data_IF_171868458112
#
_entry.id   IF_171868458112
#
_cell.length_a   1.000
_cell.length_b   1.000
_cell.length_c   1.000
_cell.angle_alpha   90.00
_cell.angle_beta   90.00
_cell.angle_gamma   90.00
#
_symmetry.space_group_name_H-M   'P 1'
#
loop_
_entity.id
_entity.type
_entity.pdbx_description
1 polymer ?
#
# COMPACT_ATOMS: atom_id res chain seq x y z
N UNK A 1 6.57 21.17 -18.58
CA UNK A 1 7.45 21.31 -17.88
C UNK A 1 7.65 23.43 -17.52
N UNK A 2 7.70 24.26 -18.84
CA UNK A 2 7.98 25.36 -18.38
C UNK A 2 6.99 26.38 -17.65
N UNK A 3 5.97 25.76 -17.12
CA UNK A 3 4.58 26.25 -16.79
C UNK A 3 5.64 26.01 -14.72
N UNK A 4 5.49 24.99 -14.90
CA UNK A 4 6.14 24.56 -13.26
C UNK A 4 7.54 25.06 -12.64
N UNK A 5 8.06 25.41 -13.90
CA UNK A 5 9.53 25.96 -13.44
C UNK A 5 9.09 27.64 -12.96
N UNK A 6 8.15 28.47 -14.18
CA UNK A 6 7.84 29.83 -13.93
C UNK A 6 6.71 29.82 -12.35
N UNK A 7 6.02 29.17 -12.31
CA UNK A 7 5.19 28.59 -10.83
C UNK A 7 6.44 28.56 -10.00
N UNK A 8 7.23 27.82 -9.65
CA UNK A 8 7.85 27.78 -8.44
C UNK A 8 9.05 29.01 -8.47
N UNK A 9 9.57 29.78 -9.21
CA UNK A 9 9.86 30.73 -9.19
C UNK A 9 9.09 31.91 -8.64
N UNK A 10 7.54 31.83 -8.78
CA UNK A 10 6.20 32.96 -8.26
C UNK A 10 6.25 32.36 -6.76
N UNK A 11 6.27 31.18 -6.60
CA UNK A 11 5.93 30.87 -4.75
C UNK A 11 6.86 30.71 -4.30
N UNK A 12 8.43 30.97 -4.95
CA UNK A 12 9.59 30.62 -4.20
C UNK A 12 9.78 29.23 -3.40
N UNK A 13 9.23 27.97 -4.69
CA UNK A 13 9.35 26.71 -4.21
C UNK A 13 10.53 26.13 -4.53
N UNK A 14 10.87 25.14 -4.39
CA UNK A 14 11.40 24.01 -4.78
C UNK A 14 10.70 23.32 -5.77
N UNK A 15 11.82 23.29 -7.32
CA UNK A 15 11.13 22.61 -8.52
C UNK A 15 11.92 21.24 -8.62
N UNK A 16 11.55 20.20 -9.08
CA UNK A 16 12.33 18.81 -9.23
C UNK A 16 11.45 18.36 -10.22
N UNK A 17 12.28 17.61 -10.84
CA UNK A 17 12.26 17.36 -12.41
C UNK A 17 11.48 15.44 -11.85
N UNK A 18 10.49 15.33 -12.18
CA UNK A 18 9.72 14.15 -12.40
C UNK A 18 10.48 12.86 -13.44
N UNK A 19 9.70 13.36 -14.99
CA UNK A 19 10.15 12.50 -15.88
C UNK A 19 10.40 13.41 -17.13
N UNK A 20 11.35 13.65 -17.84
CA UNK A 20 11.82 14.51 -19.07
C UNK A 20 10.23 14.09 -20.01
N UNK A 21 10.45 12.72 -20.10
CA UNK A 21 9.68 12.28 -21.21
C UNK A 21 8.32 12.41 -21.27
N UNK A 22 7.50 12.17 -19.98
CA UNK A 22 6.14 12.19 -19.60
C UNK A 22 5.65 13.73 -19.44
N UNK A 23 6.86 14.68 -19.57
CA UNK A 23 6.42 15.98 -19.12
C UNK A 23 5.99 15.98 -18.05
N UNK A 24 6.10 15.48 -16.35
CA UNK A 24 6.18 15.54 -15.46
C UNK A 24 7.16 16.46 -14.38
N UNK A 25 6.31 17.22 -13.25
CA UNK A 25 7.16 18.13 -12.51
C UNK A 25 6.65 18.12 -11.18
N UNK A 26 7.13 18.58 -10.10
CA UNK A 26 6.87 18.64 -8.82
C UNK A 26 7.56 20.16 -8.64
N UNK A 27 6.67 20.73 -7.88
CA UNK A 27 7.03 22.03 -7.25
C UNK A 27 6.62 21.59 -5.79
N UNK A 28 7.75 22.23 -4.52
CA UNK A 28 7.55 21.39 -3.21
C UNK A 28 7.22 22.96 -2.74
N UNK A 29 6.44 23.49 -1.50
CA UNK A 29 6.31 24.50 -1.30
C UNK A 29 5.86 24.85 -0.03
N UNK A 30 6.20 24.79 1.42
CA UNK A 30 5.42 24.89 2.52
C UNK A 30 5.25 23.35 2.76
N UNK A 31 4.95 22.72 2.96
CA UNK A 31 4.27 21.36 3.13
C UNK A 31 3.51 20.28 2.08
N UNK A 32 3.32 21.60 1.09
CA UNK A 32 2.55 20.92 -0.12
C UNK A 32 3.63 20.75 -1.67
N UNK A 33 2.71 19.67 -1.95
CA UNK A 33 3.77 18.64 -3.39
C UNK A 33 2.59 19.78 -4.10
N UNK A 34 3.15 20.28 -5.52
CA UNK A 34 2.18 20.58 -6.61
C UNK A 34 2.81 19.95 -7.97
N UNK A 35 1.83 18.62 -8.43
CA UNK A 35 2.16 17.74 -9.12
C UNK A 35 1.84 18.65 -10.59
N UNK A 36 2.82 19.17 -11.73
CA UNK A 36 2.41 19.19 -12.90
C UNK A 36 2.68 18.17 -14.29
N UNK A 37 1.77 17.75 -14.79
CA UNK A 37 1.51 16.99 -16.03
C UNK A 37 1.37 17.36 -17.53
N UNK A 38 1.90 17.16 -18.01
CA UNK A 38 1.57 17.10 -19.72
C UNK A 38 0.26 16.67 -20.24
N UNK A 39 -0.41 16.82 -20.98
CA UNK A 39 -1.52 16.47 -21.58
C UNK A 39 -1.63 16.90 -22.74
N UNK A 40 -1.89 15.94 -24.23
CA UNK A 40 -2.53 15.85 -25.49
C UNK A 40 -3.75 16.14 -25.46
N UNK A 41 -4.55 15.01 -24.49
CA UNK A 41 -6.04 14.70 -25.02
C UNK A 41 -6.33 14.50 -23.46
N UNK A 42 -7.73 15.12 -22.95
CA UNK A 42 -8.21 15.22 -21.13
C UNK A 42 -8.45 13.89 -21.26
N UNK A 43 -9.40 13.42 -21.55
CA UNK A 43 -10.07 12.02 -21.63
C UNK A 43 -9.24 11.22 -21.62
N UNK A 44 -7.91 11.05 -22.72
CA UNK A 44 -7.12 10.12 -22.56
C UNK A 44 -6.54 9.81 -21.12
N UNK A 45 -6.20 10.79 -20.40
CA UNK A 45 -5.57 11.65 -19.45
C UNK A 45 -5.86 10.93 -18.30
N UNK A 46 -7.31 11.26 -18.10
CA UNK A 46 -8.18 10.65 -16.99
C UNK A 46 -8.98 9.55 -17.06
N UNK A 47 -8.65 9.20 -18.45
CA UNK A 47 -9.27 7.08 -18.25
C UNK A 47 -7.83 6.26 -17.82
N UNK A 48 -6.68 7.17 -18.29
CA UNK A 48 -5.16 6.23 -17.75
C UNK A 48 -4.88 6.36 -16.22
N UNK A 49 -5.78 6.89 -15.21
CA UNK A 49 -5.88 7.11 -13.60
C UNK A 49 -6.25 5.87 -12.97
N UNK A 50 -6.55 5.36 -11.86
CA UNK A 50 -6.52 4.70 -11.08
C UNK A 50 -7.99 4.45 -10.73
N UNK A 51 -8.62 5.44 -9.93
CA UNK A 51 -10.16 5.37 -9.97
C UNK A 51 -10.89 6.53 -9.97
N UNK A 52 -12.34 6.02 -10.66
CA UNK A 52 -13.03 7.35 -11.27
C UNK A 52 -13.18 8.12 -10.32
N UNK A 53 -13.23 8.49 -8.89
CA UNK A 53 -13.78 9.48 -7.86
C UNK A 53 -12.11 9.99 -8.11
N UNK A 54 -10.80 9.54 -8.95
CA UNK A 54 -9.52 10.57 -8.87
C UNK A 54 -9.81 11.21 -10.76
N UNK A 55 -10.68 10.31 -11.54
CA UNK A 55 -10.30 10.84 -12.47
C UNK A 55 -11.62 12.04 -13.16
N UNK A 56 -11.44 12.98 -11.90
CA UNK A 56 -12.45 14.52 -12.10
C UNK A 56 -11.27 15.13 -11.96
N UNK A 57 -11.80 16.06 -13.10
CA UNK A 57 -11.23 17.39 -13.60
C UNK A 57 -11.85 18.62 -13.36
N UNK A 58 -11.07 19.83 -12.77
CA UNK A 58 -12.02 20.99 -12.70
C UNK A 58 -11.09 21.87 -13.40
N UNK A 59 -11.69 22.95 -15.01
CA UNK A 59 -10.96 23.40 -15.49
C UNK A 59 -11.13 24.49 -14.73
N UNK A 60 -10.06 25.57 -14.68
CA UNK A 60 -9.59 26.63 -13.59
C UNK A 60 -10.01 27.80 -14.39
N UNK A 61 -10.49 27.83 -16.12
CA UNK A 61 -11.13 28.91 -16.77
C UNK A 61 -12.12 28.85 -17.35
N UNK A 62 -12.77 27.97 -17.23
CA UNK A 62 -14.35 27.67 -17.34
C UNK A 62 -14.99 27.15 -16.02
N UNK A 63 -14.65 27.57 -14.84
CA UNK A 63 -14.96 27.04 -13.46
C UNK A 63 -15.95 25.97 -13.32
N UNK A 64 -16.02 25.17 -14.08
CA UNK A 64 -16.66 23.54 -14.04
C UNK A 64 -16.14 22.55 -14.02
N UNK A 65 -16.61 21.84 -13.47
CA UNK A 65 -15.99 20.15 -13.10
C UNK A 65 -16.35 19.52 -14.47
N UNK A 66 -15.18 18.62 -14.73
CA UNK A 66 -15.45 17.70 -15.96
C UNK A 66 -14.70 16.14 -15.32
N UNK A 67 -16.12 15.15 -15.65
CA UNK A 67 -16.35 14.06 -14.88
C UNK A 67 -16.83 13.08 -16.13
N UNK A 68 -15.86 12.63 -16.88
CA UNK A 68 -16.29 12.01 -18.11
C UNK A 68 -16.68 10.71 -17.89
N UNK A 69 -16.13 9.85 -16.21
CA UNK A 69 -16.12 8.60 -15.68
C UNK A 69 -17.03 8.78 -14.74
N UNK A 70 -17.90 9.54 -14.50
CA UNK A 70 -19.02 9.36 -13.28
C UNK A 70 -18.67 9.12 -11.98
N UNK A 71 -17.03 9.86 -11.37
CA UNK A 71 -16.44 9.95 -10.35
C UNK A 71 -17.38 10.29 -9.27
N UNK A 72 -17.95 11.43 -9.81
CA UNK A 72 -19.14 12.10 -8.43
C UNK A 72 -20.34 11.42 -7.93
N UNK A 73 -20.41 10.24 -8.83
CA UNK A 73 -21.61 9.55 -9.01
C UNK A 73 -21.04 8.06 -7.75
N UNK A 74 -19.75 7.95 -8.15
CA UNK A 74 -19.40 6.57 -7.12
C UNK A 74 -18.55 7.49 -5.74
N UNK A 75 -18.06 9.06 -5.69
CA UNK A 75 -18.17 9.26 -4.93
C UNK A 75 -19.47 9.52 -3.74
N UNK A 76 -20.60 9.67 -3.87
CA UNK A 76 -21.68 9.99 -3.56
C UNK A 76 -22.02 8.40 -2.76
N UNK A 77 -22.04 7.07 -3.56
CA UNK A 77 -21.84 5.74 -3.54
C UNK A 77 -20.97 5.30 -2.29
N UNK A 78 -19.54 6.48 -2.24
CA UNK A 78 -18.21 5.75 -1.45
C UNK A 78 -18.00 4.24 -2.14
N UNK A 79 -17.83 4.57 -3.61
CA UNK A 79 -17.32 3.18 -3.81
C UNK A 79 -15.75 3.88 -5.14
N UNK A 80 -14.68 2.67 -5.26
CA UNK A 80 -14.01 2.94 -5.53
C UNK A 80 -13.93 1.42 -6.57
N UNK A 81 -14.05 2.55 -8.27
CA UNK A 81 -14.05 1.86 -8.44
C UNK A 81 -12.89 1.93 -10.30
N UNK A 82 -12.25 1.12 -10.57
CA UNK A 82 -11.20 1.53 -11.61
C UNK A 82 -12.20 2.24 -13.12
N UNK A 83 -11.11 2.99 -13.70
CA UNK A 83 -11.60 3.80 -14.47
C UNK A 83 -11.88 3.19 -15.66
N UNK A 84 -10.96 2.45 -16.16
CA UNK A 84 -11.21 1.06 -17.32
C UNK A 84 -10.86 -0.43 -16.94
N UNK A 85 -10.98 -1.06 -17.45
CA UNK A 85 -10.76 -2.74 -17.65
C UNK A 85 -9.54 -2.84 -17.18
N UNK A 86 -8.58 -2.14 -17.88
CA UNK A 86 -7.12 -2.46 -17.95
C UNK A 86 -6.47 -1.26 -16.47
N UNK A 87 -6.84 -0.89 -16.17
CA UNK A 87 -6.95 0.38 -15.13
C UNK A 87 -5.56 -0.09 -14.21
N UNK A 88 -5.80 -1.27 -13.67
CA UNK A 88 -4.65 -2.08 -12.82
C UNK A 88 -3.43 -2.88 -13.44
N UNK A 89 -3.61 -3.42 -14.97
CA UNK A 89 -2.68 -4.10 -15.52
C UNK A 89 -1.23 -2.35 -15.58
N UNK A 90 -2.32 -1.37 -16.23
CA UNK A 90 -1.60 0.12 -16.20
C UNK A 90 -0.12 0.38 -15.63
N UNK A 91 -0.93 -0.04 -14.11
CA UNK A 91 -0.04 -0.05 -13.04
C UNK A 91 0.03 -0.65 -11.48
N UNK A 92 -0.03 -2.45 -11.48
CA UNK A 92 -0.34 -3.14 -10.61
C UNK A 92 -0.14 -2.55 -8.99
N UNK A 93 1.03 -0.97 -9.01
CA UNK A 93 0.60 -1.21 -8.04
C UNK A 93 -1.00 0.01 -7.12
N UNK A 94 -1.61 0.10 -8.02
CA UNK A 94 -2.79 0.78 -7.66
C UNK A 94 -4.18 -0.51 -7.08
N UNK A 95 -3.83 -2.00 -7.21
CA UNK A 95 -4.13 -2.85 -5.98
C UNK A 95 -4.25 -2.11 -4.66
N UNK A 96 -2.76 -2.24 -4.28
CA UNK A 96 -2.31 -1.67 -2.81
C UNK A 96 -3.20 0.22 -2.78
N UNK A 97 -3.45 0.04 -3.82
CA UNK A 97 -3.83 2.18 -3.57
C UNK A 97 -5.22 2.03 -3.09
N UNK A 98 -5.76 0.47 -3.84
CA UNK A 98 -7.49 0.73 -3.75
C UNK A 98 -7.53 0.10 -2.51
N UNK A 99 -6.67 -1.09 -1.85
CA UNK A 99 -6.96 -0.86 -0.58
C UNK A 99 -6.74 -0.05 0.78
N UNK A 100 -5.84 0.39 0.30
CA UNK A 100 -5.24 1.62 1.07
C UNK A 100 -6.23 2.96 1.37
N UNK A 101 -6.82 3.33 0.33
CA UNK A 101 -7.91 4.27 0.12
C UNK A 101 -9.45 3.67 0.52
N UNK A 102 -9.41 2.22 0.39
CA UNK A 102 -10.65 1.47 1.03
C UNK A 102 -10.82 2.12 2.68
N UNK A 103 -9.47 1.63 3.39
CA UNK A 103 -9.30 1.34 4.62
C UNK A 103 -9.64 3.02 4.94
N UNK A 104 -8.92 3.64 3.99
CA UNK A 104 -8.46 5.17 4.90
C UNK A 104 -10.06 6.39 4.36
N UNK A 105 -10.55 5.78 3.26
CA UNK A 105 -11.57 6.38 3.29
C UNK A 105 -13.11 5.73 3.70
N UNK A 106 -12.94 4.63 4.04
CA UNK A 106 -14.02 4.13 4.35
C UNK A 106 -14.65 3.70 3.00
N UNK A 107 -14.34 3.40 2.04
CA UNK A 107 -14.75 2.80 0.68
C UNK A 107 -14.77 2.28 0.25
N UNK A 108 -16.39 1.31 -0.49
CA UNK A 108 -16.30 -0.22 -1.04
C UNK A 108 -15.36 -0.36 -2.08
N UNK A 109 -14.44 -1.40 -2.49
CA UNK A 109 -14.12 -1.64 -4.13
C UNK A 109 -15.06 -2.57 -4.51
N UNK A 110 -15.26 -1.78 -6.15
CA UNK A 110 -16.08 -2.66 -6.79
C UNK A 110 -15.61 -3.92 -7.26
N UNK A 111 -16.69 -4.78 -7.71
CA UNK A 111 -16.58 -6.47 -7.82
C UNK A 111 -15.88 -6.19 -8.97
N UNK A 112 -15.44 -5.30 -9.53
CA UNK A 112 -14.67 -4.89 -11.09
C UNK A 112 -12.95 -4.77 -10.58
N UNK A 113 -12.94 -4.30 -9.70
CA UNK A 113 -11.49 -4.20 -9.31
C UNK A 113 -11.12 -5.55 -8.59
N UNK A 114 -11.73 -6.57 -7.82
CA UNK A 114 -11.56 -7.82 -7.35
C UNK A 114 -11.09 -8.91 -8.88
N UNK A 115 -11.73 -8.32 -9.97
CA UNK A 115 -11.64 -8.78 -11.34
C UNK A 115 -10.31 -8.83 -11.97
N UNK A 116 -10.08 -7.58 -11.57
CA UNK A 116 -8.66 -7.18 -12.30
C UNK A 116 -7.58 -7.75 -11.87
N UNK A 117 -7.46 -7.21 -10.32
CA UNK A 117 -6.48 -8.11 -9.05
C UNK A 117 -5.95 -9.16 -9.23
N UNK A 118 -7.21 -9.83 -10.13
CA UNK A 118 -7.22 -11.83 -10.07
C UNK A 118 -6.00 -11.87 -11.02
N UNK A 119 -5.65 -11.05 -12.16
CA UNK A 119 -4.83 -10.59 -13.65
C UNK A 119 -3.39 -10.54 -13.57
N UNK A 120 -3.40 -9.55 -12.30
CA UNK A 120 -2.26 -8.63 -12.37
C UNK A 120 -1.78 -8.87 -11.11
N UNK A 121 -0.15 -8.57 -11.61
CA UNK A 121 1.07 -9.27 -10.51
C UNK A 121 1.52 -8.01 -10.17
N UNK A 122 2.32 -7.78 -8.95
CA UNK A 122 2.96 -6.79 -7.92
C UNK A 122 4.45 -6.85 -8.76
N UNK A 123 4.86 -8.32 -9.00
CA UNK A 123 6.09 -8.49 -9.12
C UNK A 123 7.10 -7.64 -10.37
N UNK A 124 8.13 -6.89 -9.78
CA UNK A 124 9.17 -6.04 -10.37
C UNK A 124 8.41 -4.47 -10.20
N UNK A 125 7.30 -4.06 -9.79
CA UNK A 125 7.00 -2.98 -8.71
C UNK A 125 8.11 -2.70 -8.05
N UNK A 126 8.74 -1.70 -8.23
CA UNK A 126 10.27 -0.95 -6.76
C UNK A 126 9.56 -0.86 -5.79
N UNK A 127 10.29 -1.68 -4.60
CA UNK A 127 10.28 -2.07 -3.60
C UNK A 127 9.80 -0.81 -2.35
N UNK A 128 10.14 0.67 -3.11
CA UNK A 128 10.08 1.86 -2.17
C UNK A 128 8.31 1.95 -2.58
N UNK A 129 7.87 2.06 -3.75
CA UNK A 129 6.66 2.11 -4.11
C UNK A 129 5.58 1.36 -3.24
N UNK A 130 5.94 -0.05 -3.59
CA UNK A 130 5.21 -1.28 -2.49
C UNK A 130 5.11 -0.51 -1.60
N UNK A 131 6.40 -0.49 -0.88
CA UNK A 131 6.20 0.03 0.81
C UNK A 131 5.64 1.53 1.63
N UNK A 132 5.55 2.38 0.18
CA UNK A 132 4.47 3.69 0.08
C UNK A 132 3.51 3.56 0.79
N UNK A 133 2.75 2.51 0.11
CA UNK A 133 1.43 2.03 -0.34
C UNK A 133 1.27 0.80 1.39
N UNK A 134 1.87 0.02 1.37
CA UNK A 134 1.70 -1.22 2.37
C UNK A 134 2.06 -0.49 3.72
N UNK A 135 2.87 0.31 3.92
CA UNK A 135 3.15 0.80 5.16
C UNK A 135 1.47 1.93 5.90
N UNK A 136 1.24 2.20 4.93
CA UNK A 136 -0.10 3.16 4.61
C UNK A 136 -1.25 2.20 4.95
N UNK A 137 -1.22 0.83 4.64
CA UNK A 137 -2.74 -0.31 4.56
C UNK A 137 -2.16 -0.65 6.01
N UNK A 138 -0.79 -1.09 6.99
CA UNK A 138 -0.39 -1.49 8.28
C UNK A 138 -0.84 -0.95 8.86
N UNK A 139 -0.66 0.74 9.14
CA UNK A 139 -1.77 1.96 9.95
C UNK A 139 -2.76 1.89 9.80
N UNK A 140 -3.35 1.29 9.47
CA UNK A 140 -5.27 0.61 9.53
C UNK A 140 -5.28 -0.54 9.98
N UNK A 141 -6.67 -0.76 10.14
CA UNK A 141 -6.87 -2.01 10.43
C UNK A 141 -7.19 -2.88 9.11
N UNK A 142 -5.97 -3.61 9.02
CA UNK A 142 -5.54 -4.22 8.05
C UNK A 142 -6.11 -5.72 7.87
N UNK A 143 -5.92 -6.22 8.98
CA UNK A 143 -6.28 -7.84 8.82
C UNK A 143 -6.89 -8.81 7.75
N UNK A 144 -8.75 -8.16 7.19
CA UNK A 144 -9.34 -8.66 6.67
C UNK A 144 -8.63 -7.66 5.11
N UNK A 145 -7.66 -7.00 4.91
CA UNK A 145 -7.30 -6.25 3.71
C UNK A 145 -5.70 -7.54 3.50
N UNK A 146 -4.96 -7.55 4.60
CA UNK A 146 -4.14 -8.60 4.42
C UNK A 146 -4.48 -9.91 3.62
N UNK A 147 -5.73 -10.42 4.43
CA UNK A 147 -6.09 -11.71 4.09
C UNK A 147 -6.42 -11.92 2.48
N UNK A 148 -6.96 -10.17 1.88
CA UNK A 148 -7.26 -10.53 0.75
C UNK A 148 -6.13 -10.41 -0.71
N UNK A 149 -4.76 -9.60 -0.10
CA UNK A 149 -3.93 -9.41 -0.47
C UNK A 149 -3.44 -10.97 -0.52
N UNK A 150 -3.43 -11.86 0.51
CA UNK A 150 -3.03 -13.29 0.36
C UNK A 150 -3.76 -13.97 -0.65
N UNK A 151 -5.01 -13.91 -0.64
CA UNK A 151 -6.13 -14.64 -1.75
C UNK A 151 -5.76 -14.64 -2.90
N UNK A 152 -5.18 -12.98 -3.35
CA UNK A 152 -4.86 -12.25 -5.01
C UNK A 152 -3.49 -12.67 -5.10
N UNK A 153 -2.42 -13.24 -4.02
CA UNK A 153 -1.58 -13.96 -4.35
C UNK A 153 -0.30 -12.35 -4.22
N UNK A 154 -0.95 -11.21 -3.70
CA UNK A 154 -0.04 -10.19 -3.62
C UNK A 154 1.01 -10.01 -2.62
N UNK A 155 0.88 -10.89 -2.05
CA UNK A 155 1.85 -10.78 -0.41
C UNK A 155 3.33 -11.55 -1.32
N UNK A 156 2.92 -12.90 -2.11
CA UNK A 156 4.29 -13.28 -2.77
C UNK A 156 4.56 -12.76 -3.26
N UNK A 157 3.94 -11.80 -4.27
CA UNK A 157 4.69 -10.87 -5.37
C UNK A 157 5.26 -9.65 -4.37
N UNK A 158 4.58 -9.36 -3.41
CA UNK A 158 5.63 -8.24 -2.66
C UNK A 158 6.91 -9.09 -1.59
N UNK A 159 6.73 -10.24 -1.44
CA UNK A 159 7.87 -10.82 -0.07
C UNK A 159 8.00 -12.28 -0.98
N UNK A 160 8.14 -12.79 -1.70
CA UNK A 160 8.77 -14.02 -1.87
C UNK A 160 9.01 -14.92 -0.88
N UNK A 161 9.71 -14.51 0.24
CA UNK A 161 10.04 -15.43 1.24
C UNK A 161 9.11 -16.14 2.11
N UNK A 162 7.70 -15.35 2.09
CA UNK A 162 6.86 -15.41 2.92
C UNK A 162 6.42 -16.80 2.64
N UNK A 163 6.41 -17.35 1.10
CA UNK A 163 5.46 -18.34 0.55
C UNK A 163 5.94 -19.91 1.32
N UNK A 164 7.01 -19.86 1.84
CA UNK A 164 7.17 -21.26 2.49
C UNK A 164 5.97 -21.19 3.79
N UNK A 165 6.20 -19.94 4.43
CA UNK A 165 5.44 -19.64 5.42
C UNK A 165 3.66 -20.12 5.42
N UNK A 166 3.46 -19.29 4.31
CA UNK A 166 1.64 -19.67 3.57
C UNK A 166 1.27 -20.82 3.36
N UNK A 167 2.34 -21.77 2.81
CA UNK A 167 1.93 -22.87 2.38
C UNK A 167 1.83 -23.45 3.50
N UNK A 168 2.54 -23.03 4.69
CA UNK A 168 2.34 -24.11 5.90
C UNK A 168 1.34 -24.10 6.54
N UNK A 169 1.15 -25.36 7.78
CA UNK A 169 -0.05 -24.43 8.96
C UNK A 169 0.13 -23.66 9.85
N UNK A 170 1.30 -23.40 9.86
CA UNK A 170 1.61 -21.95 10.56
C UNK A 170 1.09 -20.39 9.91
N UNK A 171 0.69 -20.60 8.97
CA UNK A 171 0.16 -19.24 8.04
C UNK A 171 -0.80 -18.51 9.26
N UNK A 172 -1.78 -19.40 9.40
CA UNK A 172 -3.44 -18.88 9.83
C UNK A 172 -2.97 -18.23 11.61
N UNK A 173 -1.66 -18.91 11.73
CA UNK A 173 -1.54 -18.52 12.93
C UNK A 173 -0.71 -16.99 13.08
N UNK A 174 0.24 -16.53 11.89
CA UNK A 174 0.78 -15.27 11.78
C UNK A 174 -0.76 -14.46 11.36
N UNK A 175 -1.41 -14.65 10.66
CA UNK A 175 -2.70 -13.66 10.37
C UNK A 175 -3.60 -13.52 11.40
N UNK A 176 -3.48 -14.43 12.62
CA UNK A 176 -4.09 -14.18 14.19
C UNK A 176 -3.39 -13.35 14.78
N UNK A 177 -1.95 -14.00 15.01
CA UNK A 177 -1.13 -13.17 15.58
C UNK A 177 -1.22 -11.26 15.09
N UNK A 178 -1.31 -10.95 13.57
CA UNK A 178 -1.72 -9.77 13.14
C UNK A 178 -3.02 -8.81 13.98
N UNK A 179 -4.18 -9.54 13.80
CA UNK A 179 -5.51 -9.58 14.35
C UNK A 179 -5.40 -9.47 15.66
N UNK A 180 -4.73 -9.93 16.44
CA UNK A 180 -4.12 -9.42 17.84
C UNK A 180 -3.67 -9.23 18.31
N UNK A 181 -2.73 -8.25 17.22
CA UNK A 181 -1.88 -6.77 17.33
C UNK A 181 -2.45 -5.32 17.31
N UNK A 182 -3.70 -5.95 15.99
CA UNK A 182 -4.64 -4.77 16.08
C UNK A 182 -5.72 -4.65 17.33
N UNK A 183 -6.23 -5.77 17.67
CA UNK A 183 -6.68 -5.29 18.88
C UNK A 183 -6.51 -5.01 20.27
N UNK A 184 -5.02 -5.49 20.40
CA UNK A 184 -3.77 -5.46 21.91
C UNK A 184 -3.89 -3.46 21.19
N UNK A 185 -3.85 -2.91 20.06
CA UNK A 185 -3.39 -1.33 20.26
C UNK A 185 -4.58 -1.05 20.77
N UNK A 186 -5.51 -0.91 19.94
CA UNK A 186 -6.89 -0.58 20.88
C UNK A 186 -7.07 -0.91 22.44
N UNK A 187 -6.34 -1.74 23.05
CA UNK A 187 -7.33 -2.41 24.42
C UNK A 187 -6.39 -1.47 25.50
N UNK A 188 -6.59 -1.56 26.37
CA UNK A 188 -6.37 -0.49 27.30
C UNK A 188 -4.40 -1.49 27.94
N UNK A 189 -4.28 -2.29 27.71
CA UNK A 189 -3.04 -2.59 27.92
C UNK A 189 -1.96 -2.53 27.51
N UNK A 190 -1.87 -1.61 26.10
CA UNK A 190 -0.67 -0.57 25.72
C UNK A 190 -0.57 0.77 25.72
N UNK A 191 -2.21 0.85 26.71
CA UNK A 191 -2.20 2.18 27.02
C UNK A 191 -1.91 2.45 28.45
N UNK A 192 -1.73 1.12 29.30
CA UNK A 192 -1.26 1.38 30.87
C UNK A 192 0.15 1.18 30.85
N UNK A 193 1.13 0.67 30.03
CA UNK A 193 1.99 0.98 29.91
C UNK A 193 2.79 2.32 29.89
N UNK A 194 3.93 2.24 30.37
CA UNK A 194 4.96 3.57 30.93
C UNK A 194 4.97 4.48 29.45
N UNK A 195 4.69 5.82 29.72
CA UNK A 195 5.04 7.10 29.14
C UNK A 195 5.85 6.57 27.39
N UNK A 196 6.88 5.90 28.19
CA UNK A 196 7.84 5.77 26.84
C UNK A 196 8.06 4.85 25.97
N UNK A 197 6.89 3.88 26.38
CA UNK A 197 6.26 2.94 25.40
C UNK A 197 5.28 3.68 24.60
N UNK A 198 4.34 4.49 24.83
CA UNK A 198 3.13 5.81 24.22
C UNK A 198 4.09 6.47 23.27
N UNK A 199 5.10 6.97 23.30
CA UNK A 199 5.87 8.17 23.15
C UNK A 199 6.43 6.89 21.97
N UNK A 200 6.86 5.99 22.13
CA UNK A 200 7.89 5.37 21.32
C UNK A 200 6.78 4.58 20.43
N UNK A 201 5.30 4.18 20.69
CA UNK A 201 4.32 3.73 19.22
C UNK A 201 3.78 4.93 18.91
N UNK A 202 4.06 6.14 19.07
CA UNK A 202 3.48 7.12 18.73
C UNK A 202 4.01 7.90 17.32
N UNK A 203 5.10 7.58 16.80
CA UNK A 203 6.32 7.07 15.97
C UNK A 203 5.13 7.36 14.59
N UNK A 204 5.40 7.68 13.28
CA UNK A 204 3.97 7.44 12.65
C UNK A 204 4.92 5.79 12.07
N UNK A 205 5.27 5.11 11.83
CA UNK A 205 6.24 4.42 11.16
C UNK A 205 5.88 3.16 12.32
N UNK A 206 5.88 3.00 13.65
CA UNK A 206 6.13 1.86 14.17
C UNK A 206 4.86 0.96 14.44
N UNK A 207 3.99 1.43 14.36
CA UNK A 207 2.53 0.61 13.70
C UNK A 207 2.44 -0.17 13.29
N UNK A 208 3.10 0.66 11.54
CA UNK A 208 3.29 -0.72 10.70
C UNK A 208 4.21 -1.59 10.82
N UNK A 209 5.67 -1.36 11.46
CA UNK A 209 6.73 -2.57 11.64
C UNK A 209 6.05 -3.01 12.58
N UNK A 210 5.21 -3.26 13.56
CA UNK A 210 4.79 -3.61 14.71
C UNK A 210 3.89 -4.74 13.94
N UNK A 211 3.42 -4.66 13.03
CA UNK A 211 2.41 -5.35 12.45
C UNK A 211 2.86 -6.25 11.55
N UNK A 212 3.43 -5.49 10.79
CA UNK A 212 4.29 -6.81 9.98
C UNK A 212 5.41 -7.85 10.83
N UNK A 213 6.14 -7.07 11.68
CA UNK A 213 6.86 -8.25 12.88
C UNK A 213 5.82 -9.06 13.33
N UNK A 214 4.66 -8.59 13.36
CA UNK A 214 3.85 -9.80 13.76
C UNK A 214 3.16 -10.82 12.74
N UNK A 215 3.08 -10.15 11.70
CA UNK A 215 2.94 -11.30 10.14
C UNK A 215 3.81 -12.02 10.21
N UNK A 216 5.42 -11.44 10.04
CA UNK A 216 6.60 -12.31 9.45
C UNK A 216 7.60 -12.93 10.89
N UNK A 217 6.62 -13.19 12.32
CA UNK A 217 7.08 -13.41 13.38
C UNK A 217 7.87 -15.05 13.39
N UNK A 218 7.20 -15.93 12.52
CA UNK A 218 7.62 -16.94 12.42
C UNK A 218 7.80 -17.34 10.54
N UNK A 219 8.72 -16.13 10.39
CA UNK A 219 9.11 -16.54 8.96
C UNK A 219 9.72 -17.86 8.61
N UNK A 220 10.75 -17.92 9.64
CA UNK A 220 11.53 -19.39 9.08
C UNK A 220 10.76 -20.55 9.91
N UNK A 221 10.30 -21.02 10.55
CA UNK A 221 9.62 -22.39 10.86
C UNK A 221 9.70 -23.15 9.96
N UNK A 222 8.94 -22.85 8.77
CA UNK A 222 9.21 -24.29 8.14
C UNK A 222 10.28 -24.42 7.23
N UNK A 223 11.46 -23.47 7.30
CA UNK A 223 13.16 -23.91 7.19
C UNK A 223 13.90 -24.50 7.91
N UNK A 224 13.27 -24.19 9.14
CA UNK A 224 13.76 -25.11 10.83
C UNK A 224 12.86 -26.21 11.33
N UNK A 225 12.27 -26.54 10.33
CA UNK A 225 11.54 -27.66 11.19
C UNK A 225 12.13 -28.91 10.87
N UNK A 226 12.01 -29.72 11.87
CA UNK A 226 12.42 -31.35 12.19
C UNK A 226 11.90 -32.01 13.12
N UNK A 227 11.52 -33.18 13.32
CA UNK A 227 11.58 -33.75 14.28
C UNK A 227 12.24 -34.85 15.09
N UNK A 228 12.10 -34.82 16.65
CA UNK A 228 13.08 -35.72 17.05
C UNK A 228 12.29 -36.33 18.77
N UNK A 229 12.70 -37.55 18.53
CA UNK A 229 11.59 -38.20 19.50
C UNK A 229 9.77 -37.83 19.76
N UNK A 230 9.40 -37.87 18.52
CA UNK A 230 7.48 -37.92 17.87
C UNK A 230 7.77 -36.76 18.54
N UNK A 231 8.76 -35.49 18.95
CA UNK A 231 8.21 -34.10 18.95
C UNK A 231 8.60 -33.30 18.00
N UNK A 232 8.14 -32.21 17.65
CA UNK A 232 8.38 -30.75 16.31
C UNK A 232 8.96 -29.81 16.91
N UNK A 233 10.14 -29.51 16.57
CA UNK A 233 11.07 -28.32 16.83
C UNK A 233 11.39 -27.78 15.70
N UNK A 234 11.92 -26.20 16.30
CA UNK A 234 12.40 -24.91 15.21
C UNK A 234 13.38 -24.29 15.71
N UNK A 235 14.58 -25.02 16.11
CA UNK A 235 15.46 -24.44 16.59
C UNK A 235 16.15 -23.65 15.90
N UNK A 236 16.86 -22.17 16.29
CA UNK A 236 17.17 -21.02 15.05
C UNK A 236 16.05 -20.50 14.67
N UNK A 237 14.77 -20.77 14.16
CA UNK A 237 13.79 -20.12 13.88
C UNK A 237 13.96 -18.64 13.39
N UNK A 238 14.03 -18.08 15.12
CA UNK A 238 14.28 -16.70 15.21
C UNK A 238 15.22 -16.11 14.38
N UNK A 239 16.45 -16.44 14.80
CA UNK A 239 17.24 -16.43 14.09
C UNK A 239 17.66 -16.08 12.62
N UNK A 240 17.19 -17.49 11.94
CA UNK A 240 16.95 -17.33 10.61
C UNK A 240 15.77 -16.84 10.01
N UNK A 241 14.86 -16.61 10.57
CA UNK A 241 13.64 -15.32 10.82
C UNK A 241 13.93 -13.90 10.37
N UNK A 242 14.80 -13.69 11.43
CA UNK A 242 15.50 -12.19 11.25
C UNK A 242 16.56 -12.02 10.17
N UNK A 243 17.13 -13.08 9.18
CA UNK A 243 18.01 -12.36 8.70
C UNK A 243 17.31 -12.47 7.39
N UNK A 244 16.04 -13.21 7.15
CA UNK A 244 15.19 -13.58 6.00
C UNK A 244 14.45 -12.03 6.23
N UNK A 245 14.09 -11.47 6.99
CA UNK A 245 12.73 -10.39 7.21
C UNK A 245 14.08 -8.99 6.97
N UNK A 246 15.22 -8.75 7.72
CA UNK A 246 16.34 -7.88 7.34
C UNK A 246 16.68 -8.01 5.56
N UNK A 247 16.73 -8.93 4.25
CA UNK A 247 16.42 -9.32 2.92
C UNK A 247 15.17 -8.36 2.84
N UNK A 248 14.06 -9.06 3.06
CA UNK A 248 12.73 -8.52 2.64
C UNK A 248 13.14 -6.82 2.95
N UNK A 249 13.08 -6.44 3.74
CA UNK A 249 13.12 -4.51 4.16
C UNK A 249 14.61 -4.40 2.50
N UNK A 250 15.41 -4.82 3.17
CA UNK A 250 16.54 -3.86 2.01
C UNK A 250 15.98 -4.61 0.68
N UNK A 251 15.99 -4.97 0.53
CA UNK A 251 14.98 -5.37 -1.16
C UNK A 251 13.74 -4.71 -1.95
N UNK A 252 13.15 -4.68 -0.50
CA UNK A 252 11.80 -4.23 -0.93
C UNK A 252 10.90 -3.31 0.38
N UNK A 253 11.30 -3.04 1.17
CA UNK A 253 10.73 -2.37 2.36
C UNK A 253 11.18 -1.75 2.59
#
# INVERSE_FOLDING_TARGET
>A
MEFARRFARKVEGAFILLSLKEDEARVHKGGIDFDFVGFTDLDDDLRRRDFTINAIAYDLKEERIYDPFLGQKDLKRKLLRPVDRGSLELDPLRILRGFRFSLELGFKLDPAFFYQARSVSLKGIAGERIWMEFSRILKQECFKVIGKLDELGCLVDMMPEIEPLQKSPYWQHSLLTLKYIETAIKEPILKDLEPEYHDYLGIDFRIPILKLAGLLHDLAKPHTRFEKDGEVHFYGHDTLGSQIAKGIGKERL
#
